data_IF_016568023978
#
_entry.id   IF_016568023978
#
_cell.length_a   1.000
_cell.length_b   1.000
_cell.length_c   1.000
_cell.angle_alpha   90.00
_cell.angle_beta   90.00
_cell.angle_gamma   90.00
#
_symmetry.space_group_name_H-M   'P 1'
#
loop_
_entity.id
_entity.type
_entity.pdbx_description
1 polymer ?
#
# COMPACT_ATOMS: atom_id res chain seq x y z
N UNK A 1 -15.69 -9.04 -7.23
CA UNK A 1 -16.51 -8.75 -6.23
C UNK A 1 -16.39 -9.17 -4.22
N UNK A 2 -16.14 -7.99 -4.27
CA UNK A 2 -16.51 -8.00 -2.69
C UNK A 2 -15.79 -8.71 -1.74
N UNK A 3 -14.10 -9.18 -1.89
CA UNK A 3 -13.78 -9.24 -0.76
C UNK A 3 -13.06 -8.61 0.43
N UNK A 4 -12.70 -7.43 -0.67
CA UNK A 4 -12.21 -6.41 -0.24
C UNK A 4 -13.27 -5.09 0.80
N UNK A 5 -14.20 -5.24 0.22
CA UNK A 5 -15.55 -4.37 0.61
C UNK A 5 -15.95 -5.10 2.53
N UNK A 6 -15.70 -6.18 2.80
CA UNK A 6 -16.45 -6.96 3.87
C UNK A 6 -15.09 -7.28 4.55
N UNK A 7 -14.20 -6.47 4.36
CA UNK A 7 -13.25 -6.56 5.51
C UNK A 7 -13.29 -5.36 5.77
N UNK A 8 -13.76 -4.05 4.95
CA UNK A 8 -13.90 -2.55 5.66
C UNK A 8 -14.79 -2.15 6.53
N UNK A 9 -15.60 -3.33 6.51
CA UNK A 9 -16.89 -2.84 7.84
C UNK A 9 -16.83 -3.86 8.73
N UNK A 10 -16.35 -4.42 8.82
CA UNK A 10 -16.18 -5.47 10.47
C UNK A 10 -14.76 -5.35 11.04
N UNK A 11 -15.08 -5.07 12.12
CA UNK A 11 -14.36 -5.14 13.01
C UNK A 11 -13.05 -3.78 13.29
N UNK A 12 -13.36 -2.45 13.48
CA UNK A 12 -12.42 -1.57 13.75
C UNK A 12 -12.15 -1.66 14.80
N UNK A 13 -12.42 -2.63 15.98
CA UNK A 13 -12.26 -2.38 17.26
C UNK A 13 -11.48 -3.86 18.02
N UNK A 14 -10.59 -5.10 17.34
CA UNK A 14 -10.37 -6.29 18.41
C UNK A 14 -9.74 -7.01 17.49
N UNK A 15 -9.57 -6.70 16.01
CA UNK A 15 -8.27 -7.62 15.36
C UNK A 15 -6.95 -6.96 15.34
N UNK A 16 -6.14 -5.65 15.23
CA UNK A 16 -5.65 -4.83 15.55
C UNK A 16 -5.17 -4.48 16.48
N UNK A 17 -4.63 -5.22 17.38
CA UNK A 17 -3.91 -4.15 18.19
C UNK A 17 -2.82 -3.44 17.94
N UNK A 18 -2.97 -2.22 17.34
CA UNK A 18 -2.03 -1.07 16.65
C UNK A 18 -2.49 -1.06 15.00
N UNK A 19 -2.36 0.04 14.32
CA UNK A 19 -2.11 0.82 13.77
C UNK A 19 -1.98 0.02 11.97
N UNK A 20 -2.39 -0.74 11.18
CA UNK A 20 -1.94 -1.36 9.91
C UNK A 20 -0.38 -1.15 10.03
N UNK A 21 -0.14 0.42 9.57
CA UNK A 21 1.09 0.97 9.75
C UNK A 21 2.08 0.41 10.14
N UNK A 22 1.84 0.35 11.60
CA UNK A 22 2.54 0.17 12.86
C UNK A 22 3.04 -1.42 12.39
N UNK A 23 1.95 -2.43 12.43
CA UNK A 23 2.23 -3.71 11.79
C UNK A 23 3.23 -3.40 10.75
N UNK A 24 2.92 -3.30 9.74
CA UNK A 24 4.09 -3.19 8.38
C UNK A 24 4.94 -3.03 8.67
N UNK A 25 5.38 -1.83 9.52
CA UNK A 25 6.88 -1.65 10.17
C UNK A 25 7.33 -2.73 11.47
N UNK A 26 6.75 -3.32 12.01
CA UNK A 26 6.92 -4.18 12.95
C UNK A 26 7.42 -5.85 12.28
N UNK A 27 6.68 -6.04 11.31
CA UNK A 27 7.01 -7.01 10.31
C UNK A 27 8.16 -7.28 9.50
N UNK A 28 8.19 -5.63 8.75
CA UNK A 28 9.48 -5.60 8.05
C UNK A 28 10.75 -5.54 8.80
N UNK A 29 11.05 -5.38 10.40
CA UNK A 29 12.19 -5.35 10.83
C UNK A 29 12.11 -6.65 11.85
N UNK A 30 11.24 -7.46 11.52
CA UNK A 30 11.39 -8.34 12.35
C UNK A 30 11.80 -10.00 10.93
N UNK A 31 10.85 -9.32 9.64
CA UNK A 31 11.83 -10.47 8.63
C UNK A 31 13.27 -10.28 8.27
N UNK A 32 13.19 -11.42 7.15
CA UNK A 32 14.70 -11.10 6.57
C UNK A 32 14.85 -10.18 5.71
N UNK A 33 15.83 -9.88 5.55
CA UNK A 33 16.16 -8.83 4.85
C UNK A 33 16.06 -8.70 3.26
N UNK A 34 16.15 -9.90 2.83
CA UNK A 34 16.02 -10.38 1.37
C UNK A 34 14.79 -10.75 0.99
N UNK A 35 13.96 -10.94 1.61
CA UNK A 35 12.57 -10.66 1.93
C UNK A 35 12.26 -9.16 1.83
N UNK A 36 12.33 -8.62 2.84
CA UNK A 36 11.44 -7.43 2.70
C UNK A 36 12.35 -6.21 1.53
N UNK A 37 13.36 -6.47 1.15
CA UNK A 37 14.21 -5.78 -0.19
C UNK A 37 13.22 -6.54 -1.40
N UNK A 38 13.17 -7.46 -1.35
CA UNK A 38 12.31 -8.15 -3.12
C UNK A 38 11.04 -7.60 -2.46
N UNK A 39 10.11 -7.23 -1.37
CA UNK A 39 8.86 -6.71 -1.23
C UNK A 39 9.23 -5.21 -1.71
N UNK A 40 10.27 -4.48 -0.98
CA UNK A 40 10.17 -2.90 -1.49
C UNK A 40 10.45 -2.69 -2.79
N UNK A 41 11.06 -3.87 -3.73
CA UNK A 41 11.46 -3.62 -4.95
C UNK A 41 9.91 -3.87 -6.08
N UNK A 42 9.00 -4.87 -5.37
CA UNK A 42 7.78 -4.80 -6.22
C UNK A 42 6.88 -3.50 -5.87
N UNK A 43 6.78 -2.83 -4.82
CA UNK A 43 6.13 -2.08 -4.28
C UNK A 43 6.68 -0.35 -5.37
N UNK A 44 8.19 -0.42 -5.51
CA UNK A 44 8.58 0.64 -6.32
C UNK A 44 8.10 0.10 -8.06
N UNK A 45 8.63 -0.93 -8.37
CA UNK A 45 8.14 -1.50 -9.84
C UNK A 45 7.20 -0.88 -9.95
N UNK A 46 5.71 -1.08 -9.34
CA UNK A 46 4.11 -0.70 -9.63
C UNK A 46 4.36 0.86 -8.85
N UNK A 47 4.71 1.72 -8.27
CA UNK A 47 4.73 2.99 -8.64
C UNK A 47 5.34 3.05 -9.57
N UNK A 48 6.44 2.68 -10.49
CA UNK A 48 7.30 3.20 -11.84
C UNK A 48 6.03 2.71 -12.92
N UNK A 49 5.63 1.47 -12.85
CA UNK A 49 4.49 1.24 -13.86
C UNK A 49 3.26 2.18 -13.56
N UNK A 50 2.51 2.52 -12.45
CA UNK A 50 1.20 3.39 -12.71
C UNK A 50 1.87 4.90 -13.13
N UNK A 51 3.64 5.76 -12.63
CA UNK A 51 3.79 6.81 -13.49
C UNK A 51 3.64 6.43 -14.81
N UNK A 52 4.38 5.18 -15.67
CA UNK A 52 4.40 5.21 -16.41
C UNK A 52 3.48 5.24 -17.37
N UNK A 53 2.13 4.18 -17.13
CA UNK A 53 0.81 4.23 -17.68
C UNK A 53 0.08 5.88 -17.56
N UNK A 54 0.18 6.60 -16.83
CA UNK A 54 0.08 8.11 -16.17
C UNK A 54 0.45 9.08 -17.34
N UNK A 55 1.92 9.02 -17.78
CA UNK A 55 2.74 9.60 -18.83
C UNK A 55 1.99 9.19 -20.10
N UNK A 56 1.79 7.57 -20.37
CA UNK A 56 1.61 7.47 -21.47
C UNK A 56 -0.15 7.86 -21.75
N UNK A 57 -1.05 8.00 -20.92
CA UNK A 57 -2.16 8.74 -21.40
C UNK A 57 -2.21 10.27 -21.31
N UNK A 58 -1.76 10.86 -20.36
CA UNK A 58 -1.64 12.49 -20.24
C UNK A 58 -0.78 13.05 -20.73
N UNK A 59 0.37 12.61 -21.51
CA UNK A 59 1.49 12.98 -22.07
C UNK A 59 3.17 13.62 -20.91
N UNK A 60 4.31 13.28 -21.30
CA UNK A 60 5.03 13.97 -20.69
C UNK A 60 5.06 15.06 -20.05
N UNK A 61 3.96 16.09 -20.55
CA UNK A 61 4.49 17.55 -19.85
C UNK A 61 3.28 17.48 -18.61
N UNK A 62 2.70 16.42 -17.98
CA UNK A 62 1.50 16.28 -17.28
C UNK A 62 2.37 15.92 -15.35
N UNK A 63 2.33 16.84 -15.13
CA UNK A 63 3.05 16.86 -13.78
C UNK A 63 2.18 16.32 -12.55
N UNK A 64 2.78 14.83 -12.67
CA UNK A 64 1.91 13.81 -11.55
C UNK A 64 1.69 13.96 -10.46
N UNK A 65 3.37 14.86 -9.82
CA UNK A 65 3.24 14.95 -8.72
C UNK A 65 2.34 16.03 -7.52
N UNK A 66 2.21 17.08 -8.76
CA UNK A 66 1.05 18.36 -8.37
C UNK A 66 -0.48 17.64 -8.08
N UNK A 67 -0.52 16.73 -9.48
CA UNK A 67 -1.94 16.14 -9.73
C UNK A 67 -1.99 15.25 -8.26
N UNK A 68 -1.28 14.52 -7.77
CA UNK A 68 -1.29 13.68 -6.17
C UNK A 68 -1.52 14.34 -5.34
N UNK A 69 -0.76 15.61 -5.18
CA UNK A 69 -0.95 16.42 -3.70
C UNK A 69 -2.23 16.81 -4.30
N UNK A 70 -2.76 17.46 -4.99
CA UNK A 70 -4.12 17.86 -5.16
C UNK A 70 -5.40 16.66 -4.80
N UNK A 71 -4.92 15.97 -5.01
CA UNK A 71 -5.95 14.60 -4.89
C UNK A 71 -5.90 13.94 -3.67
N UNK A 72 -4.98 13.93 -2.98
CA UNK A 72 -4.56 13.92 -1.67
C UNK A 72 -5.16 14.41 -0.65
N UNK A 73 -5.19 16.32 -0.90
CA UNK A 73 -6.17 16.65 -0.25
C UNK A 73 -7.45 16.77 -0.36
N UNK A 74 -7.87 16.80 -1.75
CA UNK A 74 -9.57 16.57 -2.10
C UNK A 74 -9.69 15.14 -1.83
N UNK A 75 -9.15 14.32 -1.05
CA UNK A 75 -9.89 12.60 -1.00
C UNK A 75 -8.96 11.87 0.16
N UNK A 76 -8.36 13.03 0.97
CA UNK A 76 -7.94 12.13 2.27
C UNK A 76 -8.37 11.03 2.85
N UNK A 77 -9.38 11.32 3.00
CA UNK A 77 -9.97 9.62 4.00
C UNK A 77 -10.03 8.92 2.77
N UNK A 78 -10.13 8.62 1.63
CA UNK A 78 -10.20 7.69 1.13
C UNK A 78 -8.77 7.17 0.50
N UNK A 79 -7.86 8.16 0.41
CA UNK A 79 -6.48 7.96 0.47
C UNK A 79 -5.91 7.39 1.70
N UNK A 80 -6.29 7.13 2.95
CA UNK A 80 -5.60 6.78 4.04
C UNK A 80 -6.74 5.61 4.16
N UNK A 81 -7.11 5.33 3.44
CA UNK A 81 -8.34 3.69 3.94
C UNK A 81 -7.45 2.92 2.70
N UNK A 82 -7.23 3.66 0.84
CA UNK A 82 -6.20 2.78 0.79
C UNK A 82 -4.89 2.74 1.13
N UNK A 83 -4.39 3.55 1.95
CA UNK A 83 -3.00 3.60 2.60
C UNK A 83 -3.19 2.21 3.91
N UNK A 84 -4.13 1.77 4.11
CA UNK A 84 -4.27 1.09 5.49
C UNK A 84 -4.96 -0.35 4.53
N UNK A 85 -5.48 -0.33 3.81
CA UNK A 85 -5.48 -1.52 2.68
C UNK A 85 -4.05 -1.89 2.18
N UNK A 86 -3.32 -1.20 1.69
CA UNK A 86 -1.73 -1.31 1.46
C UNK A 86 -0.70 -1.59 2.42
N UNK A 87 -1.09 -1.13 3.22
CA UNK A 87 -0.10 -1.62 4.57
C UNK A 87 -0.55 -3.44 4.95
N UNK A 88 -1.46 -3.46 4.60
CA UNK A 88 -2.11 -4.79 5.71
C UNK A 88 -1.72 -5.96 4.33
N UNK A 89 -1.97 -5.59 2.84
CA UNK A 89 -1.62 -6.88 1.84
C UNK A 89 0.25 -6.71 1.39
N UNK A 90 0.91 -5.70 2.14
CA UNK A 90 1.97 -5.86 2.11
C UNK A 90 2.65 -6.37 3.35
N UNK A 91 2.02 -6.05 4.78
CA UNK A 91 2.53 -7.58 5.58
C UNK A 91 2.11 -8.53 5.39
N UNK A 92 0.76 -8.92 4.99
CA UNK A 92 0.57 -10.57 4.26
C UNK A 92 1.91 -10.96 3.11
N UNK A 93 1.73 -10.09 2.18
CA UNK A 93 3.13 -11.08 1.69
C UNK A 93 4.26 -11.36 2.23
N UNK A 94 4.61 -10.38 3.28
CA UNK A 94 5.73 -10.66 4.18
C UNK A 94 5.90 -11.98 4.53
N UNK A 95 4.51 -12.09 5.62
CA UNK A 95 3.95 -13.27 6.43
C UNK A 95 4.10 -14.66 5.70
N UNK A 96 3.42 -14.50 4.73
CA UNK A 96 3.13 -15.73 4.02
C UNK A 96 4.50 -16.09 3.13
N UNK A 97 5.84 -15.51 3.10
CA UNK A 97 7.09 -15.38 2.65
C UNK A 97 8.23 -15.75 4.30
N UNK A 98 7.81 -15.76 5.27
CA UNK A 98 8.23 -16.01 6.47
C UNK A 98 8.30 -17.55 6.94
N UNK A 99 6.85 -17.72 6.47
CA UNK A 99 5.80 -19.38 6.85
C UNK A 99 6.32 -20.33 5.76
N UNK A 100 6.98 -20.48 4.51
CA UNK A 100 7.67 -20.80 3.72
C UNK A 100 8.76 -21.24 3.69
#
# INVERSE_FOLDING_TARGET
MSIFKDWFTEDEDDIFMGSPKSKFFDVTREASKDIVEDEIDKIIEKLAVLELMTIDEKGDEFNINEHIKKYILENEERVNGMKKGLYIEFTGEIICRLDS
#
